data_IF_139286971598
#
_entry.id   IF_139286971598
#
_cell.length_a   1.000
_cell.length_b   1.000
_cell.length_c   1.000
_cell.angle_alpha   90.00
_cell.angle_beta   90.00
_cell.angle_gamma   90.00
#
_symmetry.space_group_name_H-M   'P 1'
#
loop_
_entity.id
_entity.type
_entity.pdbx_description
1 polymer ?
#
# COMPACT_ATOMS: atom_id res chain seq x y z
N UNK A 1 3.59 2.43 -18.25
CA UNK A 1 2.51 2.39 -17.42
C UNK A 1 2.36 3.47 -17.11
N UNK A 2 2.99 4.19 -15.97
CA UNK A 2 2.52 5.41 -15.14
C UNK A 2 2.74 6.63 -15.42
N UNK A 3 4.05 6.39 -16.41
CA UNK A 3 5.04 7.43 -16.54
C UNK A 3 6.10 8.47 -15.67
N UNK A 4 6.04 7.74 -14.56
CA UNK A 4 7.41 7.93 -13.78
C UNK A 4 8.63 8.16 -14.54
N UNK A 5 9.39 9.08 -13.86
CA UNK A 5 10.58 9.31 -13.96
C UNK A 5 11.51 8.58 -12.75
N UNK A 6 12.50 8.52 -12.68
CA UNK A 6 13.52 7.65 -11.89
C UNK A 6 14.87 8.25 -11.82
N UNK A 7 15.13 8.48 -10.65
CA UNK A 7 16.18 8.50 -9.67
C UNK A 7 17.07 7.83 -9.46
N UNK A 8 18.20 7.39 -9.64
CA UNK A 8 19.00 6.50 -9.16
C UNK A 8 19.30 6.87 -7.34
N UNK A 9 20.15 6.35 -6.65
CA UNK A 9 20.29 6.32 -5.34
C UNK A 9 20.74 5.08 -4.71
N UNK A 10 21.57 5.17 -3.35
CA UNK A 10 21.88 4.45 -2.74
C UNK A 10 20.99 4.01 -1.34
N UNK A 11 20.73 3.19 -1.15
CA UNK A 11 19.98 2.84 0.40
C UNK A 11 20.80 2.65 1.03
N UNK A 12 20.18 3.06 2.71
CA UNK A 12 20.62 2.94 3.58
C UNK A 12 22.44 1.96 3.66
N UNK A 13 22.41 0.78 3.31
CA UNK A 13 23.50 -0.23 3.04
C UNK A 13 24.03 -0.24 2.18
N UNK A 14 23.49 0.58 1.09
CA UNK A 14 24.79 0.97 0.10
C UNK A 14 24.20 0.20 -1.39
N UNK A 15 22.73 -0.60 -0.78
CA UNK A 15 22.06 -1.02 -1.84
C UNK A 15 21.40 -0.16 -2.90
N UNK A 16 21.05 -0.65 -4.60
CA UNK A 16 20.32 0.13 -5.01
C UNK A 16 19.23 0.42 -5.48
N UNK A 17 18.61 1.43 -5.05
CA UNK A 17 17.56 2.33 -4.83
C UNK A 17 17.44 3.23 -6.01
N UNK A 18 16.21 3.07 -5.94
CA UNK A 18 15.28 3.80 -7.10
C UNK A 18 14.10 4.80 -6.31
N UNK A 19 13.98 6.12 -6.86
CA UNK A 19 13.14 7.11 -6.47
C UNK A 19 12.34 6.96 -7.34
N UNK A 20 10.99 6.94 -7.39
CA UNK A 20 9.81 7.14 -9.09
C UNK A 20 9.02 8.50 -8.38
N UNK A 21 9.23 9.14 -9.34
CA UNK A 21 8.26 10.35 -9.55
C UNK A 21 7.27 10.96 -10.26
N UNK A 22 6.02 11.48 -10.37
CA UNK A 22 5.05 11.41 -11.11
C UNK A 22 5.01 13.01 -10.89
N UNK A 23 5.81 13.74 -12.21
CA UNK A 23 5.93 15.08 -12.20
C UNK A 23 7.15 15.28 -10.87
N UNK A 24 6.20 16.18 -10.32
CA UNK A 24 7.46 16.81 -9.04
C UNK A 24 7.04 16.35 -7.57
N UNK A 25 6.17 15.21 -7.72
CA UNK A 25 5.63 14.48 -6.54
C UNK A 25 6.39 13.27 -6.30
N UNK A 26 7.32 12.73 -5.54
CA UNK A 26 7.80 11.08 -4.78
C UNK A 26 6.28 10.57 -4.83
N UNK A 27 6.57 9.43 -5.37
CA UNK A 27 5.67 8.36 -5.39
C UNK A 27 5.87 7.15 -4.89
N UNK A 28 6.90 6.86 -5.48
CA UNK A 28 7.89 4.62 -4.72
C UNK A 28 8.83 5.01 -4.42
N UNK A 29 9.79 4.47 -3.47
CA UNK A 29 10.76 3.89 -3.82
C UNK A 29 10.85 2.71 -4.40
N UNK A 30 11.60 2.34 -5.03
CA UNK A 30 12.40 0.80 -5.55
C UNK A 30 13.82 0.43 -4.77
N UNK A 31 13.26 -1.08 -4.32
CA UNK A 31 14.83 -1.21 -3.72
C UNK A 31 14.69 -2.95 -4.09
N UNK A 32 15.95 -3.14 -4.33
CA UNK A 32 16.26 -4.68 -3.87
C UNK A 32 16.72 -5.18 -2.92
N UNK A 33 15.80 -6.36 -2.90
CA UNK A 33 16.02 -7.21 -1.71
C UNK A 33 16.75 -8.17 -2.08
N UNK A 34 17.63 -8.88 -0.80
CA UNK A 34 17.86 -10.21 -1.87
C UNK A 34 16.81 -11.27 -1.43
N UNK A 35 17.23 -12.57 -2.32
CA UNK A 35 16.10 -13.51 -2.27
C UNK A 35 16.01 -14.44 -0.85
N UNK A 36 15.04 -14.61 0.10
CA UNK A 36 14.63 -15.19 0.99
C UNK A 36 15.96 -16.50 1.10
N UNK A 37 16.18 -17.09 2.08
CA UNK A 37 16.95 -18.34 2.23
C UNK A 37 16.82 -19.69 1.60
N UNK A 38 15.17 -19.19 1.41
CA UNK A 38 14.72 -20.41 -0.11
C UNK A 38 15.15 -20.55 -1.36
N UNK A 39 15.58 -19.35 -1.66
CA UNK A 39 15.57 -18.75 -2.48
C UNK A 39 14.52 -18.29 -2.84
N UNK A 40 13.28 -17.95 -2.29
CA UNK A 40 12.49 -17.07 -2.73
C UNK A 40 12.28 -15.72 -2.83
N UNK A 41 11.67 -15.30 -4.00
CA UNK A 41 12.00 -13.62 -4.74
C UNK A 41 10.60 -13.19 -3.97
N UNK A 42 10.53 -12.26 -3.08
CA UNK A 42 9.29 -11.54 -2.38
C UNK A 42 9.90 -9.96 -3.07
N UNK A 43 8.71 -10.07 -3.90
CA UNK A 43 8.62 -8.84 -5.03
C UNK A 43 7.01 -8.48 -3.90
N UNK A 44 6.81 -6.63 -3.55
CA UNK A 44 5.61 -6.57 -3.23
C UNK A 44 5.86 -4.91 -3.51
N UNK A 45 4.42 -4.28 -3.53
CA UNK A 45 4.35 -2.70 -3.07
C UNK A 45 3.75 -2.89 -1.69
N UNK A 46 4.85 -2.05 -1.17
CA UNK A 46 4.39 -1.88 0.35
C UNK A 46 4.31 -0.19 1.18
N UNK A 47 3.05 -0.55 1.65
CA UNK A 47 2.66 1.18 1.84
C UNK A 47 3.27 1.13 3.21
N UNK A 48 2.94 2.66 3.61
CA UNK A 48 3.95 3.57 4.47
C UNK A 48 3.25 3.96 5.40
N UNK A 49 2.99 4.02 6.81
CA UNK A 49 1.89 4.64 7.34
C UNK A 49 2.81 6.06 7.67
N UNK A 50 2.32 7.27 8.01
CA UNK A 50 3.20 7.73 8.88
C UNK A 50 2.88 8.06 10.02
N UNK A 51 3.61 8.44 11.34
CA UNK A 51 3.79 8.28 12.30
C UNK A 51 4.58 9.42 12.79
N UNK A 52 4.35 9.93 14.05
CA UNK A 52 5.03 11.11 14.69
C UNK A 52 6.30 10.53 15.28
N UNK A 53 6.37 9.37 15.31
CA UNK A 53 7.51 8.88 16.26
C UNK A 53 8.00 7.09 15.96
N UNK A 54 8.83 6.82 14.87
CA UNK A 54 8.50 5.14 14.28
C UNK A 54 8.83 4.61 15.36
N UNK A 55 10.25 4.99 16.15
CA UNK A 55 10.29 4.00 17.43
C UNK A 55 9.09 3.05 18.32
N UNK A 56 8.59 4.65 19.19
CA UNK A 56 7.02 4.17 19.52
C UNK A 56 6.29 3.50 19.14
N UNK A 57 5.57 3.76 17.84
CA UNK A 57 4.82 3.19 16.83
C UNK A 57 5.24 1.95 16.59
N UNK A 58 7.07 0.96 16.48
CA UNK A 58 7.19 0.12 16.37
C UNK A 58 6.47 -0.50 17.78
N UNK A 59 7.28 0.04 19.08
CA UNK A 59 7.18 -0.58 20.16
C UNK A 59 5.52 -0.89 20.50
N UNK A 60 4.64 0.11 20.06
CA UNK A 60 3.04 0.00 20.38
C UNK A 60 2.47 -1.18 19.57
N UNK A 61 3.64 -1.43 18.49
CA UNK A 61 2.66 -2.94 17.38
C UNK A 61 3.37 -3.95 18.16
N UNK A 62 4.32 -4.09 18.78
CA UNK A 62 5.04 -5.01 19.17
C UNK A 62 3.87 -5.29 20.88
N UNK A 63 3.93 -4.65 21.10
CA UNK A 63 2.94 -4.77 22.60
C UNK A 63 1.65 -5.25 21.81
N UNK A 64 1.22 -4.78 20.50
CA UNK A 64 -0.13 -5.44 20.30
C UNK A 64 -0.47 -6.61 19.67
N UNK A 65 0.99 -7.11 19.45
CA UNK A 65 1.18 -8.54 18.74
C UNK A 65 1.62 -8.84 17.47
N UNK A 66 2.46 -7.61 17.06
CA UNK A 66 2.66 -7.55 15.87
C UNK A 66 4.60 -7.77 15.66
N UNK A 67 5.06 -8.55 14.89
CA UNK A 67 6.41 -9.14 14.73
C UNK A 67 7.01 -7.76 13.96
N UNK A 68 8.65 -7.45 14.04
CA UNK A 68 9.60 -6.71 13.52
C UNK A 68 9.94 -7.07 12.46
N UNK A 69 9.27 -6.78 11.29
CA UNK A 69 10.18 -7.28 9.53
C UNK A 69 11.30 -6.35 9.65
N UNK A 70 11.52 -5.16 9.60
CA UNK A 70 12.72 -4.51 9.80
C UNK A 70 12.67 -3.78 11.11
N UNK A 71 13.80 -3.06 11.47
CA UNK A 71 13.94 -2.60 12.59
C UNK A 71 14.09 -1.12 12.43
N UNK A 72 13.36 0.01 13.41
CA UNK A 72 13.71 1.23 12.95
C UNK A 72 14.92 2.06 12.57
N UNK A 73 15.12 2.63 11.70
CA UNK A 73 16.68 2.94 11.15
C UNK A 73 16.46 4.86 10.47
N UNK A 74 17.34 4.99 10.39
CA UNK A 74 17.36 6.38 9.19
C UNK A 74 17.85 6.00 8.14
N UNK A 75 16.98 6.66 7.43
CA UNK A 75 17.05 6.91 6.05
C UNK A 75 17.39 7.93 5.15
N UNK A 76 17.71 8.56 3.66
CA UNK A 76 17.88 9.91 3.20
C UNK A 76 16.50 10.81 3.54
N UNK A 77 15.44 10.53 3.31
CA UNK A 77 14.33 10.57 3.35
C UNK A 77 13.56 10.44 5.05
N UNK A 78 14.31 10.12 6.14
CA UNK A 78 13.59 10.34 7.17
C UNK A 78 14.20 9.32 8.14
N UNK A 79 13.13 8.80 8.92
CA UNK A 79 13.32 7.02 9.67
C UNK A 79 12.21 6.68 9.71
N UNK A 80 12.52 5.04 9.21
CA UNK A 80 11.29 4.34 8.53
C UNK A 80 11.28 2.86 9.30
N UNK A 81 10.35 1.97 8.97
CA UNK A 81 10.91 0.37 10.22
C UNK A 81 9.59 -0.08 8.88
N UNK A 82 9.54 -1.43 9.85
CA UNK A 82 8.11 -2.52 9.01
C UNK A 82 7.89 -3.42 9.99
N UNK A 83 6.57 -3.46 10.45
CA UNK A 83 5.77 -4.20 10.88
C UNK A 83 5.61 -5.84 9.84
N UNK A 84 5.01 -6.88 11.03
CA UNK A 84 3.92 -8.05 10.25
C UNK A 84 3.24 -7.49 11.46
N UNK A 85 1.71 -7.62 11.20
CA UNK A 85 0.93 -7.56 11.65
C UNK A 85 0.41 -9.16 12.71
N UNK A 86 -0.25 -9.23 13.34
CA UNK A 86 -0.71 -10.02 14.17
C UNK A 86 -1.24 -11.03 13.36
N UNK A 87 -1.37 -11.05 11.63
CA UNK A 87 -2.22 -11.48 11.16
C UNK A 87 -1.21 -12.41 9.72
N UNK A 88 -0.51 -11.43 9.53
CA UNK A 88 0.70 -11.74 9.06
C UNK A 88 1.03 -10.37 7.88
N UNK A 89 0.07 -10.07 7.69
CA UNK A 89 0.52 -8.40 6.91
C UNK A 89 1.68 -7.69 6.95
N UNK A 90 2.36 -7.27 6.10
CA UNK A 90 3.19 -6.50 6.40
C UNK A 90 3.08 -4.97 6.02
N UNK A 91 3.04 -4.07 6.91
CA UNK A 91 3.38 -2.76 7.06
C UNK A 91 4.18 -1.93 7.30
N UNK A 92 4.35 -0.72 6.28
CA UNK A 92 5.66 0.17 7.06
C UNK A 92 4.89 1.14 7.13
N UNK A 93 6.41 2.00 8.28
CA UNK A 93 6.30 3.00 9.22
C UNK A 93 7.30 3.33 8.50
N UNK A 94 7.13 5.18 8.50
CA UNK A 94 7.82 5.80 8.71
C UNK A 94 7.39 7.31 9.26
N UNK A 95 8.66 8.16 9.52
CA UNK A 95 8.64 9.73 9.14
C UNK A 95 9.28 10.65 8.64
N UNK A 96 9.10 11.15 7.81
CA UNK A 96 9.51 12.37 6.93
C UNK A 96 10.25 13.11 7.76
N UNK A 97 11.39 13.53 7.10
CA UNK A 97 12.40 14.32 7.83
C UNK A 97 11.87 15.78 6.65
N UNK A 98 11.37 15.82 5.82
CA UNK A 98 10.56 16.69 5.71
C UNK A 98 9.22 17.46 5.64
N UNK A 99 8.50 16.60 6.38
CA UNK A 99 6.78 16.38 7.05
C UNK A 99 6.04 15.67 6.13
N UNK A 100 4.48 15.21 6.18
CA UNK A 100 4.07 14.56 5.23
C UNK A 100 3.41 15.66 3.99
N UNK A 101 3.56 14.97 3.23
CA UNK A 101 3.26 15.55 1.77
C UNK A 101 1.72 16.44 1.78
N UNK A 102 1.69 17.84 1.01
CA UNK A 102 0.39 18.49 1.18
C UNK A 102 -0.07 17.79 1.05
N UNK A 103 -1.72 17.25 0.99
CA UNK A 103 -2.76 17.09 0.74
C UNK A 103 -3.17 17.82 -0.58
N UNK A 104 -3.25 18.32 -1.37
CA UNK A 104 -3.60 19.15 -2.69
C UNK A 104 -2.07 18.38 -3.45
N UNK A 105 -0.81 18.40 -3.25
CA UNK A 105 -0.07 17.31 -3.91
C UNK A 105 -0.36 16.34 -4.24
N UNK A 106 -1.17 15.56 -3.10
CA UNK A 106 -1.36 14.30 -2.70
C UNK A 106 -2.64 14.02 -3.60
N UNK A 107 -3.39 14.86 -3.84
CA UNK A 107 -4.85 14.95 -4.53
C UNK A 107 -4.77 13.28 -5.63
N UNK A 108 -5.65 12.64 -5.59
CA UNK A 108 -5.81 11.45 -6.64
C UNK A 108 -5.82 11.89 -7.76
N UNK A 109 -4.77 10.96 -8.53
CA UNK A 109 -4.65 11.50 -10.00
C UNK A 109 -3.76 10.15 -10.57
N UNK A 110 -3.97 10.36 -11.96
CA UNK A 110 -3.43 9.02 -12.73
C UNK A 110 -1.66 9.24 -12.26
N UNK A 111 -1.33 7.44 -12.46
CA UNK A 111 0.04 7.25 -11.80
C UNK A 111 0.74 7.64 -10.52
N UNK A 112 -0.67 7.93 -9.50
CA UNK A 112 -0.09 7.72 -8.25
C UNK A 112 -1.00 6.88 -7.45
N UNK A 113 -0.31 6.77 -5.99
CA UNK A 113 -1.30 5.80 -5.38
C UNK A 113 -2.02 6.66 -4.97
N UNK A 114 -3.85 6.03 -4.96
CA UNK A 114 -5.08 6.54 -4.66
C UNK A 114 -5.18 6.00 -3.77
N UNK A 115 -5.38 5.05 -3.23
CA UNK A 115 -6.03 4.33 -1.96
C UNK A 115 -5.09 2.92 -1.27
N UNK A 116 -5.47 2.48 -0.53
CA UNK A 116 -4.61 1.10 0.26
C UNK A 116 -5.73 0.34 1.15
N UNK A 117 -5.76 -1.53 0.57
CA UNK A 117 -6.82 -1.86 1.49
C UNK A 117 -6.14 -3.30 2.12
N UNK A 118 -6.38 -3.48 3.20
CA UNK A 118 -5.93 -4.65 4.17
C UNK A 118 -7.00 -5.62 3.54
N UNK A 119 -6.31 -7.15 2.93
CA UNK A 119 -7.31 -7.94 2.98
C UNK A 119 -6.93 -9.13 4.53
N UNK A 120 -7.71 -9.83 5.35
CA UNK A 120 -7.57 -10.26 5.98
C UNK A 120 -8.52 -11.16 6.85
N UNK A 121 -7.87 -12.09 7.74
CA UNK A 121 -8.95 -12.91 8.14
C UNK A 121 -10.16 -12.58 8.95
N UNK A 122 -9.68 -11.32 10.11
CA UNK A 122 -10.26 -11.02 11.47
C UNK A 122 -10.45 -9.48 11.03
N UNK A 123 -11.23 -8.97 9.98
CA UNK A 123 -11.12 -7.24 9.88
C UNK A 123 -11.52 -6.62 11.07
N UNK A 124 -12.32 -6.69 12.26
CA UNK A 124 -11.94 -6.51 13.52
C UNK A 124 -11.27 -6.35 14.42
N UNK A 125 -10.20 -7.58 14.65
CA UNK A 125 -8.74 -7.66 14.97
C UNK A 125 -8.02 -6.52 14.44
N UNK A 126 -8.14 -6.48 12.83
CA UNK A 126 -7.23 -6.11 12.55
C UNK A 126 -7.64 -4.41 12.81
N UNK A 127 -9.03 -4.32 12.48
CA UNK A 127 -9.02 -2.40 12.59
C UNK A 127 -9.04 -2.37 14.12
N UNK A 128 -8.71 -2.76 14.90
CA UNK A 128 -8.16 -2.38 16.38
C UNK A 128 -6.21 -2.32 16.89
N UNK A 129 -6.26 -3.73 16.16
CA UNK A 129 -4.32 -3.16 15.67
C UNK A 129 -4.03 -2.13 14.91
N UNK A 130 -4.49 -1.38 13.85
CA UNK A 130 -4.53 -0.46 13.39
C UNK A 130 -5.00 0.74 14.07
N UNK A 131 -6.11 1.31 14.54
CA UNK A 131 -6.23 2.15 15.17
C UNK A 131 -5.45 2.54 16.57
N UNK A 132 -4.69 1.44 16.91
CA UNK A 132 -3.96 1.95 18.19
C UNK A 132 -2.40 2.11 17.54
N UNK A 133 -2.16 1.45 16.59
CA UNK A 133 -0.65 2.13 15.97
C UNK A 133 -0.43 3.32 15.55
N UNK A 134 -1.74 3.32 14.66
CA UNK A 134 -1.59 4.95 13.83
C UNK A 134 -2.93 5.95 14.30
N UNK A 135 -3.59 5.40 15.26
CA UNK A 135 -4.85 6.94 15.66
C UNK A 135 -5.54 6.90 15.08
N UNK A 136 -6.27 6.01 14.07
CA UNK A 136 -7.30 5.94 13.55
C UNK A 136 -8.47 5.61 14.60
N UNK A 137 -9.37 6.59 13.76
CA UNK A 137 -10.87 6.92 14.01
C UNK A 137 -11.10 5.66 12.63
N UNK A 138 -12.26 4.36 13.56
CA UNK A 138 -12.68 3.20 12.92
C UNK A 138 -13.92 3.49 12.55
N UNK A 139 -14.49 3.44 11.23
CA UNK A 139 -15.92 3.25 10.68
C UNK A 139 -16.18 1.82 9.63
N UNK A 140 -17.33 1.56 10.16
CA UNK A 140 -17.97 0.67 9.16
C UNK A 140 -19.24 0.46 8.61
N UNK A 141 -18.86 0.26 7.29
CA UNK A 141 -20.27 0.86 6.25
C UNK A 141 -20.34 -0.33 5.40
N UNK A 142 -21.58 -0.51 5.45
CA UNK A 142 -22.25 -1.45 4.37
C UNK A 142 -22.29 -0.94 2.66
N UNK A 143 -21.55 -2.26 2.34
CA UNK A 143 -21.53 -2.58 0.61
C UNK A 143 -21.94 -3.64 -0.02
N UNK A 144 -22.39 -3.18 -1.16
CA UNK A 144 -22.56 -4.47 -2.06
C UNK A 144 -21.02 -5.33 -1.68
N UNK A 145 -21.45 -6.48 -1.68
CA UNK A 145 -20.83 -7.86 -0.93
C UNK A 145 -20.25 -7.89 0.62
N UNK A 146 -20.69 -6.84 1.75
CA UNK A 146 -20.17 -7.27 2.84
C UNK A 146 -19.68 -5.98 3.46
N UNK A 147 -19.67 -5.73 4.75
CA UNK A 147 -18.85 -4.81 5.35
C UNK A 147 -17.78 -4.72 5.02
N UNK A 148 -17.53 -3.14 5.44
CA UNK A 148 -16.19 -2.89 4.65
C UNK A 148 -15.52 -1.43 5.63
N UNK A 149 -14.31 -1.62 6.00
CA UNK A 149 -14.52 -1.30 7.65
C UNK A 149 -13.38 0.11 6.86
N UNK A 150 -13.58 1.19 6.96
CA UNK A 150 -12.18 2.24 7.00
C UNK A 150 -11.85 2.78 8.34
N UNK A 151 -10.47 3.00 8.22
CA UNK A 151 -9.61 3.74 9.07
C UNK A 151 -9.29 5.14 8.39
N UNK A 152 -9.94 5.61 9.69
CA UNK A 152 -9.82 7.56 9.10
C UNK A 152 -8.71 8.07 10.17
N UNK A 153 -8.42 9.56 9.70
CA UNK A 153 -7.58 10.43 10.30
C UNK A 153 -7.70 11.62 10.11
N UNK A 154 -8.54 12.48 10.68
CA UNK A 154 -8.79 13.94 10.25
C UNK A 154 -9.95 14.14 9.96
N UNK A 155 -10.74 13.45 10.37
CA UNK A 155 -12.13 13.30 9.25
C UNK A 155 -11.93 12.83 8.25
N UNK A 156 -10.87 12.14 7.08
CA UNK A 156 -10.54 11.80 6.12
C UNK A 156 -10.57 10.19 6.11
N UNK A 157 -11.16 9.77 5.56
CA UNK A 157 -10.84 7.68 5.49
C UNK A 157 -9.30 7.56 4.70
N UNK A 158 -8.69 6.85 5.41
CA UNK A 158 -7.02 6.87 4.61
C UNK A 158 -6.56 5.31 4.19
N UNK A 159 -7.59 4.27 4.72
CA UNK A 159 -7.07 3.28 4.42
C UNK A 159 -9.12 2.54 4.47
N UNK A 160 -8.95 1.15 4.26
CA UNK A 160 -9.89 -0.05 3.88
C UNK A 160 -9.47 -1.35 4.46
N UNK A 161 -10.34 -1.71 5.01
CA UNK A 161 -9.79 -3.38 5.42
C UNK A 161 -10.85 -4.23 5.31
N UNK A 162 -11.01 -5.06 4.69
CA UNK A 162 -12.07 -6.14 4.03
C UNK A 162 -11.77 -7.35 4.25
N UNK A 163 -12.46 -8.70 4.58
CA UNK A 163 -12.00 -9.96 4.50
C UNK A 163 -11.61 -10.41 3.20
N UNK A 164 -10.67 -11.14 3.28
CA UNK A 164 -10.27 -11.56 2.19
C UNK A 164 -10.92 -12.72 1.46
N UNK A 165 -10.80 -12.82 0.07
CA UNK A 165 -11.88 -13.77 -0.48
C UNK A 165 -11.67 -15.04 -0.50
N UNK A 166 -10.38 -15.52 -0.10
CA UNK A 166 -10.35 -17.19 0.39
C UNK A 166 -9.01 -17.18 1.22
N UNK A 167 -9.25 -18.44 1.88
CA UNK A 167 -8.30 -18.64 2.29
C UNK A 167 -6.89 -19.04 2.19
N UNK A 168 -6.85 -19.12 0.68
CA UNK A 168 -5.91 -19.43 0.03
C UNK A 168 -4.65 -18.01 -0.02
N UNK A 169 -5.28 -16.66 0.16
CA UNK A 169 -4.78 -15.52 0.19
C UNK A 169 -4.26 -15.38 1.87
N UNK A 170 -2.30 -15.16 1.51
CA UNK A 170 -2.38 -14.20 2.78
C UNK A 170 -2.60 -13.19 3.37
N UNK A 171 -2.93 -12.43 4.46
CA UNK A 171 -3.22 -11.27 4.85
C UNK A 171 -2.24 -10.26 3.99
N UNK A 172 -2.50 -9.30 3.30
CA UNK A 172 -1.79 -8.40 2.50
C UNK A 172 -2.64 -6.90 2.09
N UNK A 173 -1.47 -6.15 2.34
CA UNK A 173 -2.05 -4.94 1.86
C UNK A 173 -1.83 -4.84 0.41
N UNK A 174 -3.15 -4.32 0.06
CA UNK A 174 -2.93 -3.74 -1.39
C UNK A 174 -3.01 -2.36 -1.90
N UNK A 175 -1.71 -2.44 -2.95
CA UNK A 175 -1.46 -0.62 -2.87
C UNK A 175 -2.28 -0.35 -4.43
N UNK A 176 -3.47 0.66 -4.68
CA UNK A 176 -4.22 1.10 -5.31
C UNK A 176 -3.77 2.53 -6.80
N UNK A 177 -3.57 2.24 -7.62
CA UNK A 177 -2.99 2.93 -8.36
C UNK A 177 -3.94 3.92 -9.19
N UNK A 178 -3.89 5.10 -9.41
CA UNK A 178 -5.02 5.72 -9.83
C UNK A 178 -4.38 5.68 -11.43
N UNK A 179 -5.43 4.75 -12.62
CA UNK A 179 -5.55 5.18 -14.01
C UNK A 179 -6.41 5.84 -14.63
N UNK A 180 -6.78 6.01 -15.62
CA UNK A 180 -7.95 6.77 -16.51
C UNK A 180 -9.12 5.55 -17.00
N UNK A 181 -8.03 4.54 -17.80
CA UNK A 181 -9.24 3.17 -17.39
C UNK A 181 -8.37 1.95 -16.80
N UNK A 182 -8.86 1.37 -16.23
CA UNK A 182 -8.46 0.40 -15.59
C UNK A 182 -7.92 -1.13 -16.65
N UNK A 183 -8.94 -1.33 -17.24
CA UNK A 183 -9.03 -2.31 -18.38
C UNK A 183 -7.80 -1.80 -19.30
N UNK A 184 -7.65 -1.12 -20.24
CA UNK A 184 -6.85 -1.09 -20.90
C UNK A 184 -5.16 -0.51 -20.46
N UNK A 185 -4.79 -0.37 -18.84
CA UNK A 185 -4.32 -0.23 -17.95
C UNK A 185 -3.34 -1.43 -18.02
N UNK A 186 -4.35 -2.32 -17.50
CA UNK A 186 -4.37 -3.54 -17.64
C UNK A 186 -3.46 -4.41 -18.85
N UNK A 187 -4.02 -4.14 -20.06
CA UNK A 187 -3.40 -4.70 -20.77
C UNK A 187 -2.34 -4.14 -21.32
N UNK A 188 -2.04 -2.82 -21.05
CA UNK A 188 -0.32 -2.37 -21.34
C UNK A 188 0.33 -2.92 -19.78
N UNK A 189 -0.17 -3.05 -18.59
CA UNK A 189 0.53 -4.16 -17.46
C UNK A 189 1.29 -5.41 -18.26
N UNK A 190 0.28 -6.21 -18.78
CA UNK A 190 0.90 -7.06 -18.89
C UNK A 190 1.99 -7.40 -20.79
N UNK A 191 1.55 -6.66 -22.00
CA UNK A 191 2.62 -6.26 -22.53
C UNK A 191 3.79 -5.58 -22.15
N UNK A 192 3.70 -5.13 -20.79
CA UNK A 192 5.09 -4.74 -19.79
C UNK A 192 5.80 -5.87 -19.09
N UNK A 193 5.53 -6.95 -19.36
CA UNK A 193 5.74 -8.39 -18.80
C UNK A 193 5.09 -8.46 -17.54
N UNK A 194 4.16 -7.64 -16.82
CA UNK A 194 3.00 -7.53 -15.86
C UNK A 194 2.44 -9.30 -16.78
N UNK A 195 1.03 -9.62 -15.51
CA UNK A 195 0.35 -10.80 -15.28
C UNK A 195 -1.03 -9.92 -15.03
N UNK A 196 -2.31 -10.23 -15.63
CA UNK A 196 -3.59 -9.92 -15.31
C UNK A 196 -3.73 -10.81 -14.37
N UNK A 197 -4.29 -10.65 -13.05
CA UNK A 197 -4.65 -11.75 -11.60
C UNK A 197 -6.47 -11.58 -12.11
N UNK A 198 -7.08 -10.38 -12.15
CA UNK A 198 -8.51 -10.21 -12.37
C UNK A 198 -8.35 -8.66 -13.04
N UNK A 199 -9.32 -9.37 -14.35
CA UNK A 199 -9.41 -8.10 -15.25
C UNK A 199 -10.75 -7.09 -14.80
N UNK A 200 -10.64 -5.81 -15.26
CA UNK A 200 -11.67 -5.21 -14.96
C UNK A 200 -12.77 -5.53 -15.84
N UNK A 201 -13.70 -5.55 -15.26
CA UNK A 201 -15.31 -6.50 -14.99
C UNK A 201 -16.35 -5.46 -14.46
N UNK A 202 -17.93 -5.96 -15.01
CA UNK A 202 -18.94 -5.43 -14.05
C UNK A 202 -18.95 -5.91 -12.67
N UNK A 203 -18.61 -7.03 -12.78
CA UNK A 203 -18.30 -7.80 -11.15
C UNK A 203 -17.93 -7.27 -10.17
N UNK A 204 -16.45 -6.91 -10.95
CA UNK A 204 -15.34 -6.52 -9.99
C UNK A 204 -15.55 -4.52 -10.09
N UNK A 205 -16.20 -4.23 -8.92
CA UNK A 205 -16.44 -3.00 -9.03
C UNK A 205 -17.04 -2.08 -9.81
N UNK A 206 -18.06 -2.59 -10.66
CA UNK A 206 -18.11 -1.87 -11.61
C UNK A 206 -17.53 -1.74 -12.71
N UNK A 207 -16.18 -2.53 -12.94
CA UNK A 207 -15.22 -2.29 -14.23
C UNK A 207 -14.61 -1.41 -13.83
N UNK A 208 -14.62 -0.07 -12.41
CA UNK A 208 -13.42 0.52 -12.54
C UNK A 208 -12.77 -0.16 -11.51
N UNK A 209 -11.90 -1.33 -11.24
CA UNK A 209 -10.81 -1.80 -11.18
C UNK A 209 -10.70 -2.89 -11.84
N UNK A 210 -9.30 -2.72 -11.91
CA UNK A 210 -8.43 -4.27 -12.29
C UNK A 210 -6.88 -4.42 -11.25
N UNK A 211 -6.72 -6.00 -11.11
CA UNK A 211 -5.55 -6.72 -10.24
C UNK A 211 -4.71 -6.96 -11.49
N UNK A 212 -3.47 -6.55 -11.41
CA UNK A 212 -2.49 -7.13 -11.90
C UNK A 212 -0.80 -7.31 -10.74
N UNK A 213 0.36 -7.79 -11.49
CA UNK A 213 1.14 -8.06 -10.90
C UNK A 213 2.25 -6.59 -12.36
N UNK A 214 3.08 -6.11 -11.13
CA UNK A 214 4.01 -6.12 -11.82
C UNK A 214 5.51 -7.58 -12.83
N UNK A 215 6.49 -6.91 -13.43
CA UNK A 215 7.06 -7.94 -14.15
C UNK A 215 7.73 -8.95 -12.48
N UNK A 216 8.27 -8.23 -11.61
CA UNK A 216 8.84 -8.85 -10.41
C UNK A 216 7.57 -9.76 -9.42
N UNK A 217 6.66 -9.74 -10.08
CA UNK A 217 5.32 -10.14 -9.32
C UNK A 217 4.93 -9.48 -7.85
N UNK A 218 5.16 -8.32 -7.47
CA UNK A 218 4.33 -7.97 -6.63
C UNK A 218 3.16 -7.43 -7.22
N UNK A 219 1.88 -7.89 -6.63
CA UNK A 219 0.64 -7.24 -6.78
C UNK A 219 0.15 -6.04 -6.55
N UNK A 220 -0.36 -5.51 -7.22
CA UNK A 220 -1.09 -3.75 -7.37
C UNK A 220 -2.41 -3.98 -7.74
N UNK A 221 -3.27 -2.70 -7.63
CA UNK A 221 -4.66 -2.59 -8.14
C UNK A 221 -4.53 -0.94 -8.73
N UNK A 222 -4.97 -1.28 -9.86
CA UNK A 222 -5.17 -0.11 -11.20
C UNK A 222 -6.98 0.44 -10.67
N UNK A 223 -6.83 1.28 -10.40
CA UNK A 223 -8.35 1.88 -10.09
C UNK A 223 -8.64 3.14 -10.76
N UNK A 224 -9.61 3.24 -11.47
CA UNK A 224 -10.23 4.60 -11.88
C UNK A 224 -10.38 5.52 -10.44
N UNK A 225 -9.46 6.55 -10.77
CA UNK A 225 -9.08 7.43 -9.71
C UNK A 225 -10.30 8.46 -9.44
N UNK A 226 -11.34 8.48 -10.77
CA UNK A 226 -12.31 9.50 -11.01
C UNK A 226 -13.44 9.08 -9.94
N UNK A 227 -13.26 7.68 -9.56
CA UNK A 227 -14.56 7.04 -8.73
C UNK A 227 -14.51 7.45 -6.99
N UNK A 228 -13.20 7.32 -6.58
CA UNK A 228 -12.53 7.44 -5.38
C UNK A 228 -12.75 8.62 -4.83
N UNK A 229 -13.00 9.82 -5.35
CA UNK A 229 -13.49 10.96 -5.01
C UNK A 229 -15.28 11.09 -4.40
N UNK A 230 -15.69 9.94 -4.45
CA UNK A 230 -17.30 10.27 -3.29
C UNK A 230 -16.79 9.24 -1.92
N UNK A 231 -15.87 8.28 -1.89
CA UNK A 231 -14.97 7.88 -0.74
C UNK A 231 -14.36 8.05 0.09
N UNK A 232 -14.06 9.70 0.07
CA UNK A 232 -12.84 10.62 0.67
C UNK A 232 -13.65 11.10 2.08
#
# INVERSE_FOLDING_TARGET
MFGWTFQDSKGPRGQDYAVARSGNVYVAGLVEIPAAADGAKLSRWLPYVSVANVDEAVSRGVDAGASVAVSARDVNLGRVAALVDPEGAVIGLARSAFGDPDETTTAPAAGRPVWTELLTDDTAAAATFYAELGGYDVNTIDRRGGQYTLLASDGKNRAGILKKPSDKIMPVWLTYFGVDDPAAAAVLAESLGGKIILPASQELRDGTMAIVTDPSGAVLVLQDWTELRGVR
#
